data_IF_100239509338
#
_entry.id   IF_100239509338
#
_cell.length_a   1.000
_cell.length_b   1.000
_cell.length_c   1.000
_cell.angle_alpha   90.00
_cell.angle_beta   90.00
_cell.angle_gamma   90.00
#
_symmetry.space_group_name_H-M   'P 1'
#
loop_
_entity.id
_entity.type
_entity.pdbx_description
1 polymer ?
#
# COMPACT_ATOMS: atom_id res chain seq x y z
N UNK A 1 52.35 32.53 59.81
CA UNK A 1 51.47 32.61 60.01
C UNK A 1 50.38 33.45 59.07
N UNK A 2 50.59 34.30 58.51
CA UNK A 2 50.02 35.65 58.03
C UNK A 2 50.25 35.33 56.46
N UNK A 3 51.37 34.36 56.00
CA UNK A 3 50.93 34.52 54.60
C UNK A 3 50.46 32.91 54.43
N UNK A 4 50.16 31.96 54.94
CA UNK A 4 49.05 30.96 55.12
C UNK A 4 47.86 31.24 55.06
N UNK A 5 47.64 32.34 56.00
CA UNK A 5 46.22 32.93 55.71
C UNK A 5 45.62 33.57 54.55
N UNK A 6 46.97 34.48 53.85
CA UNK A 6 46.51 34.92 52.46
C UNK A 6 46.17 34.12 51.38
N UNK A 7 47.11 32.92 51.03
CA UNK A 7 47.01 31.97 50.37
C UNK A 7 45.41 31.39 50.36
N UNK A 8 45.30 30.95 51.56
CA UNK A 8 43.61 30.40 51.73
C UNK A 8 42.40 31.35 51.37
N UNK A 9 42.76 32.74 51.83
CA UNK A 9 41.63 33.41 51.53
C UNK A 9 41.52 33.51 50.05
N UNK A 10 43.13 33.56 48.93
CA UNK A 10 42.80 33.73 47.41
C UNK A 10 42.77 32.28 46.93
N UNK A 11 42.57 31.21 47.87
CA UNK A 11 42.54 29.71 47.20
C UNK A 11 40.83 29.78 47.39
N UNK A 12 39.97 30.45 48.50
CA UNK A 12 38.59 30.80 48.40
C UNK A 12 37.87 31.61 47.76
N UNK A 13 38.66 32.51 47.36
CA UNK A 13 37.80 34.11 46.54
C UNK A 13 37.99 33.54 45.32
N UNK A 14 38.73 32.51 44.80
CA UNK A 14 38.87 31.93 43.58
C UNK A 14 37.86 30.85 43.06
N UNK A 15 37.94 29.72 43.97
CA UNK A 15 36.76 29.00 44.02
C UNK A 15 35.06 29.71 43.93
N UNK A 16 35.20 30.59 44.90
CA UNK A 16 33.89 31.07 44.84
C UNK A 16 33.78 31.66 43.75
N UNK A 17 34.37 32.50 42.74
CA UNK A 17 34.48 33.08 41.34
C UNK A 17 34.11 31.81 40.33
N UNK A 18 34.81 30.85 40.58
CA UNK A 18 34.37 29.70 39.57
C UNK A 18 33.24 29.44 39.66
N UNK A 19 32.31 28.89 40.81
CA UNK A 19 31.73 28.64 41.57
C UNK A 19 29.94 29.57 40.77
N UNK A 20 30.48 30.84 40.36
CA UNK A 20 29.52 31.76 40.18
C UNK A 20 29.26 31.88 38.47
N UNK A 21 30.38 31.54 37.89
CA UNK A 21 30.64 31.19 36.73
C UNK A 21 30.02 29.63 35.95
N UNK A 22 28.84 29.47 36.46
CA UNK A 22 28.06 28.39 36.19
C UNK A 22 27.57 28.78 35.10
N UNK A 23 27.52 27.84 34.25
CA UNK A 23 27.34 27.84 32.81
C UNK A 23 25.95 27.99 33.23
N UNK A 24 25.13 29.65 32.34
CA UNK A 24 24.17 29.96 32.07
C UNK A 24 23.71 28.83 30.92
N UNK A 25 22.82 27.88 31.19
CA UNK A 25 22.49 26.46 30.34
C UNK A 25 21.00 27.45 30.16
N UNK A 26 21.00 27.90 29.38
CA UNK A 26 19.97 28.52 28.72
C UNK A 26 19.32 27.03 28.41
N UNK A 27 18.44 26.73 29.39
CA UNK A 27 17.45 25.63 28.72
C UNK A 27 17.02 25.82 27.62
N UNK A 28 17.37 24.94 26.55
CA UNK A 28 17.14 25.11 25.30
C UNK A 28 15.65 24.71 25.62
N UNK A 29 15.07 25.76 24.45
CA UNK A 29 13.51 25.71 24.53
C UNK A 29 12.69 24.51 23.90
N UNK A 30 12.27 24.21 24.71
CA UNK A 30 11.32 22.88 24.22
C UNK A 30 11.03 22.67 23.09
N UNK A 31 11.75 22.14 21.80
CA UNK A 31 11.21 22.04 20.53
C UNK A 31 10.06 21.60 20.40
N UNK A 32 9.00 22.42 20.22
CA UNK A 32 8.10 22.15 19.45
C UNK A 32 8.33 21.86 17.89
N UNK A 33 7.65 19.88 17.50
CA UNK A 33 7.87 20.35 16.11
C UNK A 33 6.33 20.27 15.96
N UNK A 34 6.24 21.21 14.69
CA UNK A 34 4.96 21.82 14.49
C UNK A 34 5.69 21.38 12.67
N UNK A 35 5.12 20.14 12.02
CA UNK A 35 5.30 20.05 11.16
C UNK A 35 4.35 20.94 10.12
N UNK A 36 4.98 21.56 8.93
CA UNK A 36 4.53 22.30 8.31
C UNK A 36 3.67 21.65 7.14
N UNK A 37 2.92 20.07 7.30
CA UNK A 37 2.08 19.34 6.60
C UNK A 37 0.91 18.89 7.49
N UNK A 38 -0.21 19.11 6.03
CA UNK A 38 -1.15 18.40 6.87
C UNK A 38 -0.99 16.83 6.72
N UNK A 39 -1.79 16.28 8.32
CA UNK A 39 -1.39 15.05 9.08
C UNK A 39 -2.95 14.29 8.34
N UNK A 40 -3.82 14.98 7.34
CA UNK A 40 -4.73 14.64 7.44
C UNK A 40 -4.26 13.59 6.17
N UNK A 41 -5.69 12.41 6.09
CA UNK A 41 -5.75 11.78 4.55
C UNK A 41 -6.63 12.06 3.62
N UNK A 42 -5.66 12.69 2.74
CA UNK A 42 -5.53 13.62 1.45
C UNK A 42 -6.70 13.15 0.68
N UNK A 43 -7.52 11.27 1.17
CA UNK A 43 -8.20 10.59 0.33
C UNK A 43 -9.52 10.43 1.14
N UNK A 44 -9.28 11.03 2.33
CA UNK A 44 -10.58 10.13 3.60
C UNK A 44 -11.60 10.94 2.81
N UNK A 45 -12.08 11.66 2.19
CA UNK A 45 -13.74 12.35 1.72
C UNK A 45 -13.87 11.99 0.41
N UNK A 46 -13.29 10.60 -0.51
CA UNK A 46 -13.61 10.40 -1.31
C UNK A 46 -13.44 9.19 -1.30
N UNK A 47 -14.31 8.19 -2.45
CA UNK A 47 -14.55 6.25 -2.51
C UNK A 47 -12.66 6.22 -3.04
N UNK A 48 -12.77 4.62 -3.19
CA UNK A 48 -11.61 4.30 -4.04
C UNK A 48 -12.47 4.21 -4.86
N UNK A 49 -13.35 3.97 -5.95
CA UNK A 49 -13.32 4.47 -7.10
C UNK A 49 -13.12 5.50 -8.02
N UNK A 50 -13.47 7.13 -6.69
CA UNK A 50 -13.61 8.42 -7.43
C UNK A 50 -11.64 8.26 -6.80
N UNK A 51 -10.81 7.99 -6.37
CA UNK A 51 -9.57 7.77 -6.32
C UNK A 51 -9.03 7.50 -7.68
N UNK A 52 -9.27 6.11 -8.24
CA UNK A 52 -8.88 5.30 -9.42
C UNK A 52 -9.05 5.72 -10.50
N UNK A 53 -10.40 6.06 -10.44
CA UNK A 53 -11.22 7.26 -11.70
C UNK A 53 -10.57 8.59 -11.89
N UNK A 54 -9.70 8.84 -11.00
CA UNK A 54 -9.28 10.50 -11.26
C UNK A 54 -8.23 10.71 -12.49
N UNK A 55 -8.15 11.85 -12.68
CA UNK A 55 -7.24 12.24 -13.43
C UNK A 55 -5.68 12.51 -13.05
N UNK A 56 -5.64 12.64 -11.43
CA UNK A 56 -4.50 12.57 -10.22
C UNK A 56 -3.52 11.14 -10.75
N UNK A 57 -4.25 10.15 -11.04
CA UNK A 57 -3.42 8.88 -11.00
C UNK A 57 -3.78 8.17 -12.82
N UNK A 58 -4.42 8.82 -13.33
CA UNK A 58 -4.14 8.10 -14.68
C UNK A 58 -4.01 9.32 -15.36
N UNK A 59 -3.74 9.05 -16.72
CA UNK A 59 -3.58 9.93 -18.09
C UNK A 59 -2.39 10.27 -18.09
N UNK A 60 -1.17 9.84 -17.68
CA UNK A 60 -0.11 10.50 -16.95
C UNK A 60 0.56 9.64 -18.16
N UNK A 61 2.16 10.12 -18.83
CA UNK A 61 2.99 9.48 -19.05
C UNK A 61 3.88 9.96 -19.18
N UNK A 62 5.67 8.64 -19.21
CA UNK A 62 6.70 8.62 -19.26
C UNK A 62 7.04 9.69 -20.50
N UNK A 63 8.70 9.95 -20.37
CA UNK A 63 8.64 10.66 -21.77
C UNK A 63 8.55 9.82 -22.83
N UNK A 64 8.40 8.76 -23.43
CA UNK A 64 8.65 7.55 -24.25
C UNK A 64 7.37 7.48 -24.81
N UNK A 65 6.51 8.11 -23.96
CA UNK A 65 5.04 8.37 -24.18
C UNK A 65 4.32 7.14 -23.53
N UNK A 66 4.93 5.85 -22.66
CA UNK A 66 3.94 5.38 -22.40
C UNK A 66 3.22 5.81 -20.95
N UNK A 67 2.22 4.89 -20.45
CA UNK A 67 2.00 5.31 -19.16
C UNK A 67 2.61 4.84 -18.12
N UNK A 68 2.31 5.68 -16.97
CA UNK A 68 3.18 5.25 -15.81
C UNK A 68 2.76 4.51 -15.25
N UNK A 69 3.68 3.38 -14.59
CA UNK A 69 3.50 2.37 -14.55
C UNK A 69 2.92 2.14 -12.75
N UNK A 70 3.29 3.32 -12.22
CA UNK A 70 2.05 2.89 -10.56
C UNK A 70 1.20 3.96 -10.81
N UNK A 71 0.19 4.23 -12.06
CA UNK A 71 -0.77 4.90 -11.92
C UNK A 71 -1.71 3.58 -12.45
N UNK A 72 -3.07 4.11 -12.51
CA UNK A 72 -4.49 3.16 -12.07
C UNK A 72 -5.37 3.14 -13.79
N UNK A 73 -4.68 3.47 -14.32
CA UNK A 73 -5.44 3.23 -15.90
C UNK A 73 -6.26 2.12 -16.10
N UNK A 74 -4.97 0.79 -16.25
CA UNK A 74 -6.10 0.04 -16.29
C UNK A 74 -7.04 -0.79 -15.54
N UNK A 75 -6.67 -0.60 -14.48
CA UNK A 75 -7.50 -0.98 -12.75
C UNK A 75 -8.42 -0.42 -13.24
N UNK A 76 -8.95 1.18 -13.24
CA UNK A 76 -10.04 1.79 -13.70
C UNK A 76 -11.13 1.73 -14.59
N UNK A 77 -10.11 0.92 -16.17
CA UNK A 77 -10.50 0.62 -17.10
C UNK A 77 -11.34 -1.19 -17.23
N UNK A 78 -10.87 -1.77 -16.14
CA UNK A 78 -11.22 -2.90 -15.49
C UNK A 78 -12.44 -3.47 -15.42
N UNK A 79 -12.11 -2.34 -14.31
CA UNK A 79 -13.17 -2.07 -13.11
C UNK A 79 -14.94 -1.84 -13.70
N UNK A 80 -14.66 -0.84 -14.83
CA UNK A 80 -16.05 -0.58 -15.82
C UNK A 80 -16.57 -1.30 -16.64
N UNK A 81 -15.64 -2.14 -16.82
CA UNK A 81 -15.95 -3.16 -17.94
C UNK A 81 -16.34 -4.38 -17.21
N UNK A 82 -15.90 -4.47 -16.01
CA UNK A 82 -16.39 -5.65 -15.15
C UNK A 82 -17.78 -5.34 -14.50
N UNK A 83 -18.17 -3.95 -14.68
CA UNK A 83 -19.76 -4.13 -14.26
C UNK A 83 -19.28 -3.94 -12.39
N UNK A 84 -18.45 -3.06 -12.48
CA UNK A 84 -17.72 -3.33 -10.61
C UNK A 84 -17.83 -2.04 -10.01
N UNK A 85 -17.96 -0.88 -10.52
CA UNK A 85 -17.97 0.16 -9.78
C UNK A 85 -18.98 0.48 -8.88
N UNK A 86 -19.89 -0.39 -8.63
CA UNK A 86 -20.45 -0.35 -7.36
C UNK A 86 -19.77 -0.91 -5.82
N UNK A 87 -19.16 -1.88 -6.24
CA UNK A 87 -18.54 -2.57 -5.02
C UNK A 87 -17.05 -1.63 -4.50
N UNK A 88 -16.78 -0.52 -5.48
CA UNK A 88 -15.13 -0.02 -5.23
C UNK A 88 -15.91 1.37 -4.72
N UNK A 89 -17.58 2.41 -5.13
CA UNK A 89 -18.05 3.25 -5.05
C UNK A 89 -18.92 3.54 -3.91
N UNK A 90 -19.51 2.04 -3.54
CA UNK A 90 -20.73 2.01 -2.19
C UNK A 90 -19.82 1.98 -0.88
N UNK A 91 -20.10 3.44 -0.41
CA UNK A 91 -19.97 3.55 1.65
C UNK A 91 -19.91 2.46 2.09
N UNK A 92 -18.57 1.71 2.26
CA UNK A 92 -18.86 0.47 3.57
C UNK A 92 -16.81 0.74 3.73
N UNK A 93 -17.37 1.38 5.14
CA UNK A 93 -15.67 1.69 5.71
C UNK A 93 -14.83 -0.14 6.74
N UNK A 94 -15.04 -0.90 6.43
CA UNK A 94 -14.99 -2.41 6.32
C UNK A 94 -13.64 -2.73 5.77
N UNK A 95 -13.76 -2.53 4.39
CA UNK A 95 -13.09 -2.95 2.88
C UNK A 95 -11.40 -2.41 3.35
N UNK A 96 -11.10 -3.30 2.58
CA UNK A 96 -9.45 -3.00 1.77
C UNK A 96 -9.35 -3.51 0.80
N UNK A 97 -8.98 -2.56 -0.03
CA UNK A 97 -8.82 -2.78 -1.64
C UNK A 97 -7.31 -2.63 -1.92
N UNK A 98 -7.19 -3.93 -2.48
CA UNK A 98 -5.95 -3.90 -3.12
C UNK A 98 -5.68 -3.55 -4.38
N UNK A 99 -5.26 -2.34 -4.85
CA UNK A 99 -5.41 -1.75 -6.05
C UNK A 99 -3.95 -1.97 -6.66
N UNK A 100 -4.64 -2.65 -7.68
CA UNK A 100 -3.55 -3.35 -9.51
C UNK A 100 -2.79 -1.90 -10.29
N UNK A 101 -1.83 -1.73 -9.92
CA UNK A 101 -1.38 -0.76 -11.06
C UNK A 101 -1.00 -0.89 -11.99
N UNK A 102 -0.43 -0.18 -13.31
CA UNK A 102 -0.47 -0.52 -14.51
C UNK A 102 0.76 -1.72 -14.96
N UNK A 103 1.45 -1.72 -13.85
CA UNK A 103 2.29 -2.67 -14.06
C UNK A 103 2.06 -4.35 -13.50
N UNK A 104 0.95 -4.09 -12.71
CA UNK A 104 0.15 -5.27 -12.81
C UNK A 104 -0.79 -5.57 -13.74
N UNK A 105 -0.47 -4.86 -14.62
CA UNK A 105 -1.56 -5.45 -16.18
C UNK A 105 -0.35 -5.87 -17.04
N UNK A 106 0.67 -5.04 -17.31
CA UNK A 106 1.29 -5.12 -18.26
C UNK A 106 2.63 -6.37 -18.06
N UNK A 107 2.53 -7.74 -18.57
CA UNK A 107 3.65 -8.54 -18.75
C UNK A 107 2.69 -9.95 -18.92
N UNK A 108 4.10 -10.89 -18.80
CA UNK A 108 4.00 -12.30 -18.74
C UNK A 108 2.83 -12.98 -17.72
N UNK A 109 1.81 -13.31 -17.67
CA UNK A 109 1.01 -13.77 -16.34
C UNK A 109 0.25 -12.73 -15.38
N UNK A 110 0.53 -11.27 -15.77
CA UNK A 110 -0.43 -10.36 -15.25
C UNK A 110 -1.73 -10.36 -15.95
N UNK A 111 -2.58 -9.66 -15.43
CA UNK A 111 -3.87 -9.50 -15.53
C UNK A 111 -4.21 -9.07 -16.93
N UNK A 112 -3.69 -8.70 -18.41
CA UNK A 112 -4.09 -8.33 -19.28
C UNK A 112 -3.95 -9.89 -20.04
N UNK A 113 -2.98 -10.49 -20.02
CA UNK A 113 -2.19 -11.72 -20.55
C UNK A 113 -3.34 -12.78 -19.83
N UNK A 114 -3.88 -12.89 -18.71
CA UNK A 114 -4.64 -13.71 -18.02
C UNK A 114 -6.07 -13.42 -18.67
N UNK A 115 -6.84 -12.41 -18.96
CA UNK A 115 -8.26 -11.84 -19.31
C UNK A 115 -7.88 -11.63 -20.87
N UNK A 116 -7.10 -12.02 -21.53
CA UNK A 116 -7.14 -11.46 -23.10
C UNK A 116 -6.65 -12.48 -23.11
N UNK A 117 -5.55 -13.74 -22.97
CA UNK A 117 -5.32 -14.62 -23.60
C UNK A 117 -3.76 -14.36 -24.51
N UNK A 118 -3.53 -13.00 -24.27
CA UNK A 118 -2.52 -12.78 -24.92
C UNK A 118 -1.60 -11.32 -24.06
N UNK A 119 -0.63 -10.74 -23.88
CA UNK A 119 0.17 -9.85 -23.21
C UNK A 119 0.33 -8.73 -24.27
N UNK A 120 -0.12 -8.61 -25.57
CA UNK A 120 -0.28 -8.02 -26.68
C UNK A 120 -1.29 -6.88 -26.24
N UNK A 121 -0.15 -5.64 -26.63
CA UNK A 121 -1.32 -4.47 -26.87
C UNK A 121 -0.87 -3.26 -28.07
N UNK A 122 -1.88 -3.49 -28.65
CA UNK A 122 -1.40 -2.65 -30.27
C UNK A 122 -1.26 -1.27 -30.06
N UNK A 123 -0.72 -0.65 -30.99
CA UNK A 123 -0.12 0.58 -30.67
C UNK A 123 -1.27 1.84 -31.01
N UNK A 124 -1.31 2.34 -29.81
CA UNK A 124 -2.06 3.54 -29.39
C UNK A 124 -3.68 2.86 -29.43
N UNK A 125 -3.85 1.41 -28.63
CA UNK A 125 -4.70 0.87 -27.72
C UNK A 125 -4.92 1.58 -26.50
N UNK A 126 -6.10 2.13 -26.09
CA UNK A 126 -6.29 2.59 -25.16
C UNK A 126 -6.66 1.30 -23.96
N UNK A 127 -5.93 2.03 -22.58
CA UNK A 127 -6.66 1.05 -21.43
C UNK A 127 -8.38 0.31 -21.79
N UNK A 128 -9.52 0.96 -22.07
CA UNK A 128 -11.04 0.70 -22.32
C UNK A 128 -11.26 -0.05 -23.60
N UNK A 129 -9.92 -0.14 -24.41
CA UNK A 129 -10.07 -1.28 -25.92
C UNK A 129 -9.91 -2.72 -25.38
N UNK A 130 -8.44 -1.91 -24.61
CA UNK A 130 -7.97 -3.41 -24.18
C UNK A 130 -8.89 -4.37 -23.42
N UNK A 131 -9.48 -3.77 -22.32
CA UNK A 131 -10.64 -4.56 -21.31
C UNK A 131 -11.90 -4.66 -22.14
N UNK A 132 -11.91 -4.27 -23.07
CA UNK A 132 -12.86 -4.52 -23.85
C UNK A 132 -13.17 -5.78 -24.70
N UNK A 133 -12.15 -6.27 -24.48
CA UNK A 133 -11.48 -8.00 -25.33
C UNK A 133 -11.35 -8.67 -23.93
N UNK A 134 -11.45 -8.25 -22.90
CA UNK A 134 -11.36 -9.14 -21.69
C UNK A 134 -12.41 -9.91 -21.52
N UNK A 135 -12.53 -11.30 -20.75
CA UNK A 135 -12.65 -12.27 -20.40
C UNK A 135 -13.65 -11.73 -18.98
N UNK A 136 -14.52 -11.40 -19.26
CA UNK A 136 -15.36 -10.98 -17.83
C UNK A 136 -15.09 -11.43 -16.93
N UNK A 137 -15.87 -12.72 -16.68
CA UNK A 137 -15.76 -13.67 -15.88
C UNK A 137 -14.52 -13.88 -15.18
N UNK A 138 -13.11 -14.29 -15.59
CA UNK A 138 -12.07 -14.20 -15.27
C UNK A 138 -11.43 -13.04 -14.45
N UNK A 139 -11.82 -11.57 -15.55
CA UNK A 139 -11.48 -10.34 -14.66
C UNK A 139 -12.58 -9.99 -13.46
N UNK A 140 -13.67 -10.45 -13.15
CA UNK A 140 -14.62 -10.06 -12.27
C UNK A 140 -13.93 -11.06 -11.10
N UNK A 141 -13.18 -12.29 -11.54
CA UNK A 141 -12.79 -13.10 -10.38
C UNK A 141 -11.60 -12.13 -9.71
N UNK A 142 -10.61 -11.96 -10.55
CA UNK A 142 -9.50 -10.87 -10.45
C UNK A 142 -10.04 -9.85 -9.34
N UNK A 143 -10.77 -9.07 -9.82
CA UNK A 143 -10.91 -7.54 -9.35
C UNK A 143 -11.88 -8.04 -7.61
N UNK A 144 -12.63 -9.11 -7.29
CA UNK A 144 -13.33 -9.23 -6.16
C UNK A 144 -12.11 -10.13 -5.32
N UNK A 145 -11.56 -10.79 -5.86
CA UNK A 145 -10.12 -11.67 -5.38
C UNK A 145 -9.51 -10.42 -4.41
N UNK A 146 -9.13 -9.35 -4.83
CA UNK A 146 -8.69 -8.31 -4.65
C UNK A 146 -8.89 -7.15 -3.36
N UNK A 147 -10.51 -7.43 -3.28
CA UNK A 147 -11.39 -6.75 -2.60
C UNK A 147 -11.72 -7.78 -0.79
N UNK A 148 -10.89 -6.77 -0.09
CA UNK A 148 -10.77 -7.83 1.23
C UNK A 148 -12.00 -7.48 2.03
N UNK A 149 -12.87 -7.68 2.46
CA UNK A 149 -13.78 -7.62 3.49
C UNK A 149 -14.08 -7.77 5.11
N UNK A 150 -12.07 -7.20 4.93
CA UNK A 150 -11.75 -6.14 6.49
C UNK A 150 -11.07 -5.22 6.32
N UNK A 151 -11.26 -3.93 7.10
CA UNK A 151 -10.08 -2.97 7.37
C UNK A 151 -8.98 -3.22 7.25
N UNK A 152 -8.07 -3.17 7.12
CA UNK A 152 -6.33 -3.95 7.27
C UNK A 152 -5.25 -2.07 6.77
N UNK A 153 -4.76 -2.06 8.14
CA UNK A 153 -3.86 -0.91 7.72
C UNK A 153 -2.37 -2.06 8.21
N UNK A 154 -1.31 -0.92 7.15
CA UNK A 154 0.25 -1.58 7.44
C UNK A 154 0.02 -2.68 8.80
N UNK A 155 -0.33 -1.96 9.84
CA UNK A 155 -0.08 -2.29 11.34
C UNK A 155 -0.84 -2.87 11.70
N UNK A 156 -2.64 -2.67 11.85
CA UNK A 156 -3.52 -3.16 12.19
C UNK A 156 -4.85 -3.82 11.42
N UNK A 157 -4.83 -5.14 11.34
CA UNK A 157 -4.78 -6.40 12.62
C UNK A 157 -3.36 -6.96 12.43
N UNK A 158 -2.48 -6.47 11.65
CA UNK A 158 -1.26 -7.26 11.19
C UNK A 158 -0.34 -6.82 12.57
N UNK A 159 -0.59 -7.29 13.79
CA UNK A 159 -0.05 -6.74 14.85
C UNK A 159 1.69 -7.53 14.99
N UNK A 160 1.60 -8.65 14.63
CA UNK A 160 2.78 -9.56 14.94
C UNK A 160 3.76 -9.98 13.57
N UNK A 161 4.77 -9.64 13.81
CA UNK A 161 5.86 -10.16 12.77
C UNK A 161 5.80 -11.34 12.08
N UNK A 162 6.23 -11.74 11.37
CA UNK A 162 6.29 -13.38 10.46
C UNK A 162 4.57 -13.80 11.07
N UNK A 163 4.25 -13.51 11.71
CA UNK A 163 2.63 -14.24 11.71
C UNK A 163 2.06 -14.41 9.96
N UNK A 164 1.47 -15.37 9.97
CA UNK A 164 -0.10 -15.19 8.60
C UNK A 164 -1.19 -14.63 9.41
N UNK A 165 -1.75 -14.10 8.83
CA UNK A 165 -3.49 -13.49 8.88
C UNK A 165 -3.89 -13.77 7.58
N UNK A 166 -4.94 -14.70 7.82
CA UNK A 166 -6.06 -15.06 7.08
C UNK A 166 -7.54 -14.23 6.60
N UNK A 167 -7.23 -13.84 5.83
CA UNK A 167 -8.60 -12.95 5.64
C UNK A 167 -9.37 -13.67 4.03
N UNK A 168 -11.00 -13.25 4.21
CA UNK A 168 -12.15 -13.69 3.49
C UNK A 168 -11.82 -12.08 2.12
N UNK A 169 -12.16 -12.62 0.97
CA UNK A 169 -12.40 -11.70 0.32
C UNK A 169 -14.05 -11.66 -0.85
N UNK A 170 -13.61 -10.48 -1.24
CA UNK A 170 -15.40 -10.75 -2.01
C UNK A 170 -15.80 -12.09 -2.30
N UNK A 171 -14.71 -13.06 -2.67
CA UNK A 171 -15.19 -13.80 -3.07
C UNK A 171 -15.05 -15.25 -1.86
N UNK A 172 -16.21 -15.78 -2.29
CA UNK A 172 -16.55 -16.86 -0.95
C UNK A 172 -16.11 -18.20 -0.35
N UNK A 173 -16.34 -18.98 0.34
CA UNK A 173 -15.21 -19.91 0.68
C UNK A 173 -13.87 -20.00 0.56
N UNK A 174 -13.01 -21.34 0.64
CA UNK A 174 -11.59 -21.37 0.66
C UNK A 174 -10.80 -20.98 -0.52
N UNK A 175 -11.85 -20.31 -1.93
CA UNK A 175 -11.12 -19.93 -3.03
C UNK A 175 -11.19 -18.25 -2.95
N UNK A 176 -11.76 -17.97 -1.81
CA UNK A 176 -11.28 -16.24 -1.46
C UNK A 176 -10.76 -15.85 -0.17
N UNK A 177 -10.12 -16.85 0.12
CA UNK A 177 -9.33 -16.72 1.23
C UNK A 177 -8.17 -16.02 0.67
N UNK A 178 -7.17 -15.07 1.44
CA UNK A 178 -6.33 -14.42 1.33
C UNK A 178 -5.13 -14.31 2.37
N UNK A 179 -4.19 -14.26 2.80
CA UNK A 179 -2.98 -13.89 3.17
C UNK A 179 -2.05 -12.93 3.52
N UNK A 180 -2.01 -12.24 4.63
CA UNK A 180 -1.29 -11.03 4.57
C UNK A 180 -0.33 -11.33 5.71
N UNK A 181 0.39 -11.02 5.58
CA UNK A 181 2.18 -11.39 6.48
C UNK A 181 2.63 -9.89 6.78
N UNK A 182 3.35 -9.54 8.22
CA UNK A 182 4.01 -8.51 7.99
C UNK A 182 5.71 -8.63 8.47
N UNK A 183 6.42 -8.40 7.64
CA UNK A 183 7.75 -8.93 8.39
C UNK A 183 8.16 -7.37 9.50
N UNK A 184 9.55 -8.32 9.76
CA UNK A 184 9.92 -6.58 10.56
C UNK A 184 10.65 -5.48 10.55
N UNK A 185 10.65 -5.46 8.69
CA UNK A 185 10.97 -4.66 8.21
C UNK A 185 9.53 -3.24 8.19
N UNK A 186 8.19 -3.65 8.27
CA UNK A 186 7.11 -3.59 8.28
C UNK A 186 6.69 -3.70 6.99
N UNK A 187 7.04 -4.38 5.99
CA UNK A 187 6.82 -4.54 4.94
C UNK A 187 5.27 -6.00 4.72
N UNK A 188 4.76 -5.82 4.04
CA UNK A 188 3.42 -6.63 4.03
C UNK A 188 3.47 -7.70 2.91
N UNK A 189 3.75 -8.62 3.16
CA UNK A 189 3.49 -10.09 1.78
C UNK A 189 2.21 -10.37 1.52
N UNK A 190 1.59 -10.53 0.49
CA UNK A 190 -0.01 -11.24 0.48
C UNK A 190 0.35 -12.65 -0.66
N UNK A 191 -0.19 -13.61 0.13
CA UNK A 191 -0.17 -15.18 -0.16
C UNK A 191 1.48 -15.46 -0.51
N UNK A 192 2.29 -15.02 0.70
CA UNK A 192 3.66 -15.27 0.10
C UNK A 192 4.06 -16.97 1.16
N UNK A 193 3.49 -17.21 2.13
CA UNK A 193 3.33 -18.66 2.46
C UNK A 193 2.21 -19.12 2.41
N UNK A 194 2.58 -20.47 1.82
CA UNK A 194 1.17 -21.10 1.53
C UNK A 194 0.25 -21.43 2.63
N UNK A 195 0.52 -21.64 4.20
CA UNK A 195 0.15 -21.92 5.37
C UNK A 195 -0.68 -20.70 5.88
N UNK A 196 -2.32 -20.63 6.09
CA UNK A 196 -2.85 -22.02 6.02
C UNK A 196 -3.80 -21.77 4.65
N UNK A 197 -3.21 -21.20 3.47
CA UNK A 197 -4.01 -20.98 2.59
C UNK A 197 -4.05 -23.02 1.38
N UNK A 198 -5.09 -22.38 1.24
CA UNK A 198 -5.11 -24.11 0.49
C UNK A 198 -4.25 -24.17 -0.35
N UNK A 199 -3.83 -25.51 -1.29
CA UNK A 199 -2.64 -25.82 -1.53
C UNK A 199 -2.85 -25.12 -2.88
N UNK A 200 -3.66 -24.76 -3.65
CA UNK A 200 -4.16 -24.05 -4.81
C UNK A 200 -3.48 -22.35 -4.72
N UNK A 201 -3.35 -22.19 -3.85
CA UNK A 201 -2.55 -20.82 -3.79
C UNK A 201 -0.72 -20.70 -3.54
N UNK A 202 -0.62 -21.76 -3.84
CA UNK A 202 1.19 -21.92 -3.98
C UNK A 202 1.54 -21.44 -5.07
N UNK A 203 3.04 -21.43 -4.70
CA UNK A 203 3.92 -20.95 -5.99
C UNK A 203 4.58 -19.84 -6.21
N UNK A 204 5.50 -19.62 -7.04
CA UNK A 204 5.84 -18.23 -7.45
C UNK A 204 4.90 -17.70 -8.81
N UNK A 205 4.31 -16.31 -8.62
CA UNK A 205 3.40 -15.49 -9.51
C UNK A 205 2.18 -15.63 -8.96
N UNK A 206 1.67 -16.25 -7.08
CA UNK A 206 0.77 -16.29 -6.83
C UNK A 206 0.76 -15.17 -5.59
N UNK A 207 2.17 -14.88 -5.46
CA UNK A 207 1.93 -13.77 -4.34
C UNK A 207 2.87 -12.49 -4.31
N UNK A 208 2.77 -11.46 -3.84
CA UNK A 208 3.12 -10.12 -4.14
C UNK A 208 3.57 -9.48 -2.75
N UNK A 209 4.28 -8.41 -2.93
CA UNK A 209 4.23 -7.04 -1.68
C UNK A 209 3.75 -5.88 -2.33
N UNK A 210 2.96 -5.78 -0.76
CA UNK A 210 2.24 -4.46 -1.15
C UNK A 210 3.57 -3.03 -1.26
N UNK A 211 3.14 -2.45 -2.18
CA UNK A 211 4.10 -0.82 -2.38
C UNK A 211 3.83 -0.07 -1.68
N UNK A 212 2.70 0.65 -2.23
CA UNK A 212 2.56 1.38 -1.27
C UNK A 212 1.24 1.41 -0.22
N UNK A 213 0.77 2.03 0.83
CA UNK A 213 0.42 2.02 1.94
C UNK A 213 -0.89 2.88 2.21
N UNK A 214 -2.04 2.45 3.25
CA UNK A 214 -2.72 3.51 3.76
C UNK A 214 -3.76 4.70 3.31
N UNK A 215 -3.57 4.15 1.66
CA UNK A 215 -5.20 5.25 1.19
C UNK A 215 -6.18 5.12 1.97
N UNK A 216 -6.04 6.12 2.86
CA UNK A 216 -7.63 6.03 3.49
C UNK A 216 -8.74 6.22 2.63
N UNK A 217 -10.16 5.84 2.03
CA UNK A 217 -10.98 6.42 1.54
C UNK A 217 -12.06 6.23 2.07
N UNK A 218 -13.38 7.36 2.25
CA UNK A 218 -14.63 7.17 2.32
C UNK A 218 -15.08 5.90 2.71
N UNK A 219 -15.12 5.04 1.88
CA UNK A 219 -15.73 3.60 1.97
C UNK A 219 -14.50 2.35 1.96
N UNK A 220 -13.37 2.50 2.92
CA UNK A 220 -12.60 1.75 3.35
C UNK A 220 -11.08 2.34 3.17
N UNK A 221 -10.04 1.84 2.86
CA UNK A 221 -8.50 1.69 2.59
C UNK A 221 -8.07 0.85 1.45
N UNK A 222 -7.07 1.62 0.78
CA UNK A 222 -6.09 1.15 -0.28
C UNK A 222 -4.69 0.83 0.02
N UNK A 223 -4.28 -0.37 -0.35
CA UNK A 223 -2.54 -0.64 -0.69
C UNK A 223 -2.54 -1.13 -2.56
N UNK A 224 -1.52 -0.36 -2.68
CA UNK A 224 -0.92 -0.65 -3.93
C UNK A 224 -0.37 -2.23 -4.06
N UNK A 225 -0.42 -2.50 -5.33
CA UNK A 225 0.96 -3.98 -5.89
C UNK A 225 0.95 -3.52 -6.94
N UNK A 226 2.01 -4.20 -7.88
CA UNK A 226 3.02 -4.20 -9.09
C UNK A 226 2.44 -5.41 -9.48
N UNK A 227 1.94 -6.55 -9.14
CA UNK A 227 1.30 -7.88 -9.72
C UNK A 227 0.02 -8.61 -8.82
N UNK A 228 -0.96 -8.79 -10.17
CA UNK A 228 -1.70 -9.23 -9.51
C UNK A 228 -1.46 -10.94 -8.41
N UNK A 229 -2.38 -10.91 -7.30
CA UNK A 229 -2.20 -12.22 -6.54
C UNK A 229 -3.46 -13.29 -7.01
N UNK A 230 -3.44 -14.66 -6.14
CA UNK A 230 -3.85 -15.54 -6.89
C UNK A 230 -3.88 -16.68 -5.00
N UNK A 231 -5.01 -17.01 -5.31
CA UNK A 231 -5.25 -18.42 -4.13
C UNK A 231 -5.50 -19.27 -4.94
N UNK A 232 -5.75 -19.44 -6.13
CA UNK A 232 -5.48 -20.42 -7.47
C UNK A 232 -5.03 -20.06 -8.49
N UNK A 233 -4.51 -20.80 -9.40
CA UNK A 233 -4.30 -20.33 -10.90
C UNK A 233 -6.05 -19.75 -11.20
N UNK A 234 -6.10 -18.51 -11.99
CA UNK A 234 -7.24 -18.23 -12.74
C UNK A 234 -7.24 -18.93 -13.95
N UNK A 235 -8.82 -19.81 -14.33
CA UNK A 235 -8.81 -20.34 -15.38
C UNK A 235 -7.93 -19.71 -16.43
N UNK A 236 -7.28 -20.74 -17.15
CA UNK A 236 -6.59 -20.41 -18.48
C UNK A 236 -7.43 -20.07 -19.58
N UNK A 237 -7.44 -19.13 -20.39
CA UNK A 237 -8.46 -18.61 -21.05
C UNK A 237 -8.62 -19.56 -22.08
N UNK A 238 -9.51 -20.27 -22.75
CA UNK A 238 -9.22 -21.44 -23.50
C UNK A 238 -8.32 -21.23 -24.66
N UNK A 239 -7.26 -21.88 -24.64
CA UNK A 239 -6.73 -21.59 -25.98
C UNK A 239 -7.69 -22.00 -27.11
#
# INVERSE_FOLDING_TARGET
MKYLINKIKAITALTLVLATVGCDLELQDRFVFKPDVSLEDPYKDITAWQFLSSSQVNNQFNEDGTLIGDNYDYMSAAIAAAGLIDEYNTPNDGRTFLMLNNNAFLGNGDVIALVTGSPDIEEGETPEEVMARADLDVLRLILRYHIISTYITQNDPLVEFGVNYTFQTLIPGEEGLIVLRRDDRLRVDVNRSPAPLPSTATGGGNNERIRNYNYVFSNGIGHSLNDPVRNQPYPSPNI
#
